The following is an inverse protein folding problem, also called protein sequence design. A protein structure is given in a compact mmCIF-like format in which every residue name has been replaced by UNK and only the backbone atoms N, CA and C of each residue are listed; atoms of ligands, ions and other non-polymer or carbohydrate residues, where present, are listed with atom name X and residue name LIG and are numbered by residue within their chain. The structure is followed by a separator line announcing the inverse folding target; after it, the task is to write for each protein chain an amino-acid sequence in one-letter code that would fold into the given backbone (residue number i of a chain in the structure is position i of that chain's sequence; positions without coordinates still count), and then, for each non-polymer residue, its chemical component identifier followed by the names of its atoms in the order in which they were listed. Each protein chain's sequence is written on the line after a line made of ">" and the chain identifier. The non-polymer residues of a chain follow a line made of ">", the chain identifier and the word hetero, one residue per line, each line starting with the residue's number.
data_IF_970745960723
#
_entry.id   IF_970745960723
#
_cell.length_a   1.000
_cell.length_b   1.000
_cell.length_c   1.000
_cell.angle_alpha   90.00
_cell.angle_beta   90.00
_cell.angle_gamma   90.00
#
_symmetry.space_group_name_H-M   'P 1'
#
loop_
_entity.id
_entity.type
_entity.pdbx_description
1 polymer ?
#
# COMPACT_ATOMS: atom_id res chain seq x y z
N UNK A 1 4.32 20.73 -10.62
CA UNK A 1 5.19 20.13 -10.41
C UNK A 1 4.34 18.40 -10.99
N UNK A 2 4.98 17.46 -11.15
CA UNK A 2 4.35 16.08 -11.52
C UNK A 2 4.13 14.96 -10.51
N UNK A 3 3.20 15.49 -9.13
CA UNK A 3 2.76 14.92 -7.71
C UNK A 3 2.83 13.21 -7.95
N UNK A 4 2.96 12.91 -9.25
CA UNK A 4 3.10 11.16 -9.11
C UNK A 4 4.41 10.63 -8.61
N UNK A 5 5.17 11.47 -9.17
CA UNK A 5 6.97 10.65 -8.81
C UNK A 5 7.23 10.68 -6.86
N UNK A 6 6.36 11.45 -6.33
CA UNK A 6 6.37 11.68 -4.80
C UNK A 6 6.23 10.23 -4.15
N UNK A 7 4.80 9.69 -4.30
CA UNK A 7 4.20 8.59 -4.37
C UNK A 7 4.67 7.01 -4.87
N UNK A 8 5.39 7.23 -6.02
CA UNK A 8 5.91 6.20 -6.44
C UNK A 8 7.39 5.52 -5.95
N UNK A 9 8.26 6.13 -5.34
CA UNK A 9 9.33 5.90 -5.16
C UNK A 9 9.32 5.32 -3.85
N UNK A 10 7.95 5.59 -3.04
CA UNK A 10 7.62 4.86 -1.28
C UNK A 10 7.39 3.78 -1.95
N UNK A 11 6.03 3.40 -3.05
CA UNK A 11 5.52 2.06 -3.29
C UNK A 11 6.26 1.23 -4.01
N UNK A 12 7.53 1.55 -4.52
CA UNK A 12 8.44 0.71 -5.24
C UNK A 12 9.71 0.13 -3.86
N UNK A 13 9.77 0.78 -3.11
CA UNK A 13 10.76 0.82 -1.93
C UNK A 13 9.70 -0.25 -0.94
N UNK A 14 8.92 -0.22 -0.76
CA UNK A 14 7.96 -0.99 -0.05
C UNK A 14 7.44 -2.10 -0.68
N UNK A 15 7.45 -2.05 -1.95
CA UNK A 15 7.23 -3.60 -2.37
C UNK A 15 8.50 -4.49 -2.70
N UNK A 16 9.62 -3.72 -2.40
CA UNK A 16 11.23 -4.29 -2.55
C UNK A 16 11.02 -4.84 -1.41
N UNK A 17 10.95 -4.39 -0.11
CA UNK A 17 11.39 -4.49 1.01
C UNK A 17 9.90 -6.18 1.11
N UNK A 18 8.66 -5.58 1.35
CA UNK A 18 7.90 -7.04 1.44
C UNK A 18 8.43 -8.30 0.58
N UNK A 19 9.16 -8.02 -0.40
CA UNK A 19 9.36 -9.41 -1.12
C UNK A 19 10.86 -9.65 -0.66
N UNK A 20 11.62 -8.51 -0.21
CA UNK A 20 12.79 -9.14 0.42
C UNK A 20 14.19 -9.02 -0.79
N UNK A 21 13.45 -8.00 -2.12
CA UNK A 21 14.17 -7.83 -3.47
C UNK A 21 15.06 -6.39 -3.46
N UNK A 22 16.66 -6.76 -4.26
CA UNK A 22 17.05 -5.33 -4.24
C UNK A 22 16.31 -4.82 -5.68
N UNK A 23 17.09 -3.67 -5.57
CA UNK A 23 16.79 -3.43 -7.26
C UNK A 23 16.61 -3.65 -8.54
N UNK A 24 17.93 -4.47 -8.65
CA UNK A 24 18.39 -5.00 -9.59
C UNK A 24 17.76 -6.26 -10.00
N UNK A 25 17.43 -6.97 -8.96
CA UNK A 25 16.67 -8.26 -8.88
C UNK A 25 14.78 -7.90 -9.08
N UNK A 26 14.47 -6.92 -8.37
CA UNK A 26 13.59 -6.41 -8.55
C UNK A 26 13.54 -5.89 -10.55
N UNK A 27 14.00 -5.36 -10.98
CA UNK A 27 14.18 -4.74 -12.18
C UNK A 27 14.10 -6.68 -13.21
N UNK A 28 14.62 -7.45 -12.98
CA UNK A 28 14.63 -8.76 -13.26
C UNK A 28 13.26 -9.32 -13.74
N UNK A 29 12.73 -9.52 -12.40
CA UNK A 29 11.60 -10.28 -11.83
C UNK A 29 10.12 -9.18 -12.41
N UNK A 30 10.36 -7.87 -12.62
CA UNK A 30 9.55 -6.97 -14.00
C UNK A 30 9.70 -7.34 -15.73
N UNK A 31 11.25 -7.86 -15.82
CA UNK A 31 11.27 -7.93 -17.25
C UNK A 31 11.73 -6.50 -17.89
N UNK A 32 12.35 -5.56 -16.53
CA UNK A 32 12.62 -4.45 -16.97
C UNK A 32 14.43 -4.43 -16.77
N UNK A 33 15.10 -3.46 -17.10
CA UNK A 33 16.25 -2.88 -16.95
C UNK A 33 16.68 -2.30 -15.79
N UNK A 34 17.82 -2.67 -15.15
CA UNK A 34 18.00 -2.09 -14.36
C UNK A 34 18.24 -0.36 -14.02
N UNK A 35 18.83 -0.09 -14.87
CA UNK A 35 18.61 1.31 -15.48
C UNK A 35 17.24 1.66 -15.36
N UNK A 36 16.37 1.54 -16.03
CA UNK A 36 15.25 2.04 -15.97
C UNK A 36 14.45 1.78 -14.76
N UNK A 37 14.72 1.08 -14.02
CA UNK A 37 14.54 0.73 -11.99
C UNK A 37 15.27 1.77 -11.41
N UNK A 38 16.34 2.25 -11.82
CA UNK A 38 17.25 3.19 -10.85
C UNK A 38 16.86 4.35 -11.38
N UNK A 39 16.67 5.13 -12.47
CA UNK A 39 15.49 6.00 -12.84
C UNK A 39 14.44 6.20 -11.81
N UNK A 40 13.90 5.12 -11.84
CA UNK A 40 12.08 5.68 -11.32
C UNK A 40 12.17 5.52 -10.02
N UNK A 41 13.78 5.16 -9.12
CA UNK A 41 13.66 5.16 -7.56
C UNK A 41 14.30 6.53 -7.48
N UNK A 42 15.55 7.12 -8.05
CA UNK A 42 15.82 8.77 -8.08
C UNK A 42 14.63 9.67 -8.72
N UNK A 43 13.56 9.21 -9.31
CA UNK A 43 13.20 10.18 -9.65
C UNK A 43 13.07 10.67 -10.87
N UNK A 44 13.95 10.47 -11.90
CA UNK A 44 14.03 10.72 -12.71
C UNK A 44 13.35 10.35 -14.00
N UNK A 45 12.96 9.54 -14.20
CA UNK A 45 11.89 8.92 -14.71
C UNK A 45 10.64 8.33 -14.51
N UNK A 46 9.43 8.22 -14.74
CA UNK A 46 8.25 7.60 -14.32
C UNK A 46 7.83 6.28 -14.96
N UNK A 47 7.05 5.36 -14.18
CA UNK A 47 7.21 4.37 -14.95
C UNK A 47 6.23 4.42 -15.97
N UNK A 48 6.14 4.02 -17.56
CA UNK A 48 5.05 4.00 -18.25
C UNK A 48 3.80 3.28 -17.88
N UNK A 49 2.03 3.38 -18.39
CA UNK A 49 1.44 2.28 -18.13
C UNK A 49 1.40 1.23 -18.40
N UNK A 50 2.33 0.45 -19.28
CA UNK A 50 2.26 -0.96 -19.38
C UNK A 50 3.39 -1.58 -18.59
N UNK A 51 4.72 -0.61 -17.79
CA UNK A 51 5.32 -0.70 -16.80
C UNK A 51 4.66 -1.19 -15.54
N UNK A 52 3.74 -0.13 -15.17
CA UNK A 52 2.62 0.02 -14.03
C UNK A 52 2.04 -1.42 -13.88
N UNK A 53 1.32 -2.26 -15.20
CA UNK A 53 0.84 -2.90 -14.97
C UNK A 53 1.49 -4.34 -14.27
N UNK A 54 2.88 -4.29 -15.20
CA UNK A 54 3.85 -5.39 -14.64
C UNK A 54 4.07 -4.79 -13.04
N UNK A 55 4.22 -3.94 -12.57
CA UNK A 55 4.54 -3.55 -11.42
C UNK A 55 2.85 -3.96 -10.52
N UNK A 56 2.29 -3.73 -10.88
CA UNK A 56 0.89 -3.88 -10.63
C UNK A 56 0.74 -5.66 -9.95
N UNK A 57 0.99 -6.49 -11.00
CA UNK A 57 0.97 -7.77 -11.03
C UNK A 57 2.02 -8.12 -10.11
N UNK A 58 3.69 -7.69 -10.17
CA UNK A 58 4.41 -8.24 -9.29
C UNK A 58 3.96 -7.77 -7.30
N UNK A 59 3.60 -6.77 -7.66
CA UNK A 59 3.06 -6.25 -6.32
C UNK A 59 1.93 -7.06 -5.45
N UNK A 60 1.19 -7.30 -6.18
CA UNK A 60 -0.34 -7.62 -5.76
C UNK A 60 -1.31 -6.63 -5.22
N UNK A 61 -0.76 -5.03 -5.69
CA UNK A 61 -1.14 -4.10 -5.97
C UNK A 61 -2.13 -3.60 -6.33
N UNK A 62 -3.26 -3.00 -6.15
CA UNK A 62 -4.34 -2.69 -7.64
C UNK A 62 -3.78 -1.70 -8.97
N UNK A 63 -3.96 -2.26 -9.89
CA UNK A 63 -3.46 -1.35 -10.85
C UNK A 63 -3.50 0.07 -10.88
N UNK A 64 -4.65 0.47 -10.50
CA UNK A 64 -5.17 1.81 -10.37
C UNK A 64 -4.43 2.53 -9.08
N UNK A 65 -4.11 1.93 -7.79
CA UNK A 65 -2.83 2.92 -7.16
C UNK A 65 -1.98 2.72 -7.71
N UNK A 66 -1.27 2.13 -9.02
CA UNK A 66 0.14 2.14 -9.35
C UNK A 66 0.42 3.20 -10.07
N UNK A 67 -0.96 3.16 -11.35
CA UNK A 67 -1.06 4.43 -11.93
C UNK A 67 -1.53 5.61 -11.08
N UNK A 68 -2.03 5.95 -10.29
CA UNK A 68 -2.13 6.79 -9.34
C UNK A 68 -0.90 7.62 -8.95
N UNK A 69 0.10 6.32 -8.06
CA UNK A 69 0.97 6.99 -7.99
C UNK A 69 2.29 7.09 -9.09
N UNK A 70 2.03 6.44 -10.14
CA UNK A 70 2.74 7.04 -11.55
C UNK A 70 2.13 8.37 -11.66
N UNK A 71 1.02 9.15 -11.28
CA UNK A 71 0.81 10.10 -11.49
C UNK A 71 -0.38 10.55 -12.78
N UNK A 72 -0.81 9.14 -13.73
CA UNK A 72 -1.42 9.19 -14.69
C UNK A 72 -2.89 9.32 -14.73
N UNK A 73 -3.10 8.80 -12.96
CA UNK A 73 -4.65 9.35 -12.38
C UNK A 73 -4.63 10.35 -11.30
N UNK A 74 -5.62 11.37 -11.34
CA UNK A 74 -5.54 11.60 -10.02
C UNK A 74 -5.70 10.74 -9.02
N UNK A 75 -5.04 11.23 -7.81
CA UNK A 75 -4.95 10.16 -6.75
C UNK A 75 -6.41 9.44 -6.29
N UNK A 76 -6.40 7.79 -6.53
CA UNK A 76 -7.66 7.16 -5.71
C UNK A 76 -7.86 7.38 -4.19
N UNK A 77 -7.95 8.63 -3.85
CA UNK A 77 -8.46 8.97 -2.88
C UNK A 77 -10.17 7.95 -2.12
N UNK A 78 -9.48 7.06 -1.45
CA UNK A 78 -10.20 6.24 -1.24
C UNK A 78 -12.01 6.89 -0.93
N UNK A 79 -12.75 6.40 -2.12
CA UNK A 79 -14.27 6.40 -2.20
C UNK A 79 -14.94 6.18 -1.13
N UNK A 80 -16.04 7.27 0.23
CA UNK A 80 -16.35 6.63 0.80
C UNK A 80 -17.19 5.11 1.07
N UNK A 81 -16.93 4.60 -0.59
CA UNK A 81 -17.68 3.43 -0.98
C UNK A 81 -16.13 2.19 -0.67
N UNK A 82 -14.81 2.56 -0.59
CA UNK A 82 -13.76 1.93 -0.53
C UNK A 82 -13.51 1.88 1.10
N UNK A 83 -14.06 2.97 1.89
CA UNK A 83 -13.85 3.09 3.12
C UNK A 83 -14.92 2.15 3.64
N UNK A 84 -14.26 1.05 4.03
CA UNK A 84 -14.61 0.08 5.28
C UNK A 84 -15.35 1.30 6.60
N UNK A 85 -16.54 1.14 6.87
CA UNK A 85 -17.12 1.46 8.23
C UNK A 85 -16.17 1.20 9.13
N UNK A 86 -16.27 2.17 9.76
CA UNK A 86 -15.52 1.95 11.28
C UNK A 86 -15.36 0.59 12.20
N UNK A 87 -15.09 0.02 12.65
CA UNK A 87 -15.26 -1.20 12.92
C UNK A 87 -16.73 -1.74 13.27
N UNK A 88 -16.64 -0.83 14.69
CA UNK A 88 -18.12 -0.73 15.36
C UNK A 88 -18.99 -0.67 14.43
N UNK A 89 -19.03 0.33 13.05
CA UNK A 89 -20.32 -0.04 12.83
C UNK A 89 -20.26 -1.00 11.22
N UNK A 90 -19.27 -1.57 10.96
CA UNK A 90 -19.32 -2.57 10.26
C UNK A 90 -19.77 -3.76 11.09
N UNK A 91 -19.18 -3.86 12.70
CA UNK A 91 -19.24 -5.23 13.38
C UNK A 91 -21.01 -4.93 13.42
N UNK A 92 -21.64 -4.13 14.03
CA UNK A 92 -23.28 -3.83 14.55
C UNK A 92 -23.98 -3.91 13.09
N UNK A 93 -23.78 -3.77 11.89
CA UNK A 93 -24.34 -4.15 10.18
C UNK A 93 -24.00 -5.45 10.48
N UNK A 94 -23.09 -6.18 10.48
CA UNK A 94 -22.74 -7.81 10.06
C UNK A 94 -23.71 -8.60 11.45
N UNK A 95 -22.94 -8.38 12.46
CA UNK A 95 -23.08 -9.43 13.42
C UNK A 95 -23.87 -8.76 14.55
N UNK A 96 -24.91 -7.92 14.39
CA UNK A 96 -25.93 -7.76 15.34
C UNK A 96 -26.64 -8.85 16.50
N UNK A 97 -26.26 -9.40 16.01
CA UNK A 97 -26.69 -10.75 17.17
C UNK A 97 -25.50 -11.54 17.82
N UNK A 98 -24.60 -11.19 16.93
CA UNK A 98 -23.63 -12.13 17.87
C UNK A 98 -22.62 -11.13 18.69
N UNK A 99 -22.50 -9.69 18.34
CA UNK A 99 -21.63 -8.77 18.93
C UNK A 99 -22.40 -7.51 19.22
N UNK A 100 -22.61 -7.54 20.88
CA UNK A 100 -22.87 -6.31 21.46
C UNK A 100 -22.05 -5.20 21.32
N UNK A 101 -22.45 -4.17 22.31
CA UNK A 101 -21.71 -3.23 22.58
C UNK A 101 -20.26 -3.38 23.54
N UNK A 102 -20.66 -4.14 24.39
CA UNK A 102 -19.11 -4.69 25.11
C UNK A 102 -18.54 -5.53 24.78
N UNK A 103 -18.66 -6.51 23.76
CA UNK A 103 -17.70 -7.31 23.05
C UNK A 103 -17.12 -6.64 21.75
N UNK A 104 -17.91 -5.74 20.97
CA UNK A 104 -17.66 -4.50 19.97
C UNK A 104 -16.37 -3.91 20.88
N UNK A 105 -16.42 -3.52 21.87
CA UNK A 105 -15.52 -2.30 22.64
C UNK A 105 -14.45 -3.56 23.07
N UNK A 106 -14.75 -4.77 23.69
CA UNK A 106 -13.19 -5.40 23.98
C UNK A 106 -12.16 -5.54 22.83
N UNK A 107 -13.14 -6.08 21.43
CA UNK A 107 -12.36 -6.32 20.09
C UNK A 107 -11.50 -4.98 19.59
N UNK A 108 -12.04 -3.73 20.29
CA UNK A 108 -11.45 -2.22 19.46
C UNK A 108 -10.22 -2.02 20.64
N UNK A 109 -10.15 -2.49 21.82
CA UNK A 109 -9.67 -2.60 22.78
C UNK A 109 -8.25 -3.13 22.18
N UNK A 110 -9.05 -4.86 21.96
CA UNK A 110 -7.36 -5.51 21.53
C UNK A 110 -6.94 -5.10 20.24
N UNK A 111 -7.24 -4.43 19.31
CA UNK A 111 -7.30 -4.04 17.66
C UNK A 111 -5.89 -3.10 18.54
N UNK A 112 -6.40 -2.25 18.86
CA UNK A 112 -5.73 -0.87 19.86
C UNK A 112 -4.22 -1.42 20.37
N UNK A 113 -4.15 -2.09 21.59
CA UNK A 113 -3.30 -2.97 21.45
C UNK A 113 -2.49 -3.38 20.74
N UNK A 114 -2.90 -4.14 20.09
CA UNK A 114 -2.13 -5.02 18.75
C UNK A 114 -1.25 -3.88 18.00
N UNK A 115 -1.53 -2.88 17.29
CA UNK A 115 -1.81 -1.91 16.65
C UNK A 115 -0.29 -1.36 17.68
N UNK A 116 -0.53 -0.56 18.55
CA UNK A 116 0.49 -0.09 19.51
C UNK A 116 1.77 -0.75 19.72
N UNK A 117 1.91 -2.50 20.14
CA UNK A 117 2.78 -3.07 20.30
C UNK A 117 3.06 -3.20 19.04
N UNK A 118 3.10 -3.55 17.60
CA UNK A 118 3.75 -3.25 16.53
C UNK A 118 4.35 -1.76 15.97
N UNK A 119 3.94 -0.90 16.30
CA UNK A 119 4.22 0.08 16.41
C UNK A 119 5.55 0.60 16.95
N UNK A 120 5.68 -0.20 18.54
CA UNK A 120 6.41 0.39 19.39
C UNK A 120 7.69 -1.03 19.17
N UNK A 121 7.75 -2.08 18.07
CA UNK A 121 8.16 -2.89 17.56
C UNK A 121 9.06 -1.94 16.27
N UNK A 122 8.49 -1.45 15.43
CA UNK A 122 8.72 -0.87 14.34
C UNK A 122 9.75 0.39 14.56
N UNK A 123 9.07 0.95 16.21
CA UNK A 123 10.27 1.90 16.72
C UNK A 123 11.85 1.67 17.17
N UNK A 124 11.91 0.83 17.82
CA UNK A 124 12.87 0.24 17.70
C UNK A 124 13.98 -0.28 17.24
N UNK A 125 13.62 -0.69 16.24
CA UNK A 125 14.64 -1.10 15.12
C UNK A 125 14.94 0.18 14.05
N UNK A 126 14.53 0.94 13.99
CA UNK A 126 14.78 2.49 13.26
C UNK A 126 16.24 2.98 14.22
#
# INVERSE_FOLDING_TARGET
>A
MKTGNKEMIPLLKEVMRRRGRKPSQFAKDIGVSHATVSRWLHGLDTPKPASCEKIAEYSGEPLVKVMAAAGYMPGVEATPADSLPEFREYAQLKYSEDLDEDLVQVLEDLIERRRQRRWTAESKEA
#
